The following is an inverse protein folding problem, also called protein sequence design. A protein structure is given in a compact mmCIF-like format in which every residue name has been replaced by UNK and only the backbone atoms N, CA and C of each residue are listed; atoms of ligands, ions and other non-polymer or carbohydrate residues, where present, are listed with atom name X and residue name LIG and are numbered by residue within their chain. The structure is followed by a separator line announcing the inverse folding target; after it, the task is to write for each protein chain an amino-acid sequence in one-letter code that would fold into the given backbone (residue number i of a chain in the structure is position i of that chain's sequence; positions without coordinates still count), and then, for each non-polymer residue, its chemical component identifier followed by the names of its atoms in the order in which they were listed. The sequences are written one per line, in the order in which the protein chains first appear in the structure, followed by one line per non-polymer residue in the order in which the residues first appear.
data_IF_508703366746
#
_entry.id   IF_508703366746
#
_cell.length_a   1.000
_cell.length_b   1.000
_cell.length_c   1.000
_cell.angle_alpha   90.00
_cell.angle_beta   90.00
_cell.angle_gamma   90.00
#
_symmetry.space_group_name_H-M   'P 1'
#
loop_
_entity.id
_entity.type
_entity.pdbx_description
1 polymer ?
#
# COMPACT_ATOMS: atom_id res chain seq x y z
N UNK A 1 20.16 9.43 30.25
CA UNK A 1 21.33 8.64 29.08
C UNK A 1 20.66 7.16 28.91
N UNK A 2 19.69 6.48 29.01
CA UNK A 2 19.48 5.08 27.88
C UNK A 2 19.26 5.65 26.57
N UNK A 3 17.86 6.79 25.92
CA UNK A 3 17.53 7.31 25.05
C UNK A 3 18.52 7.44 24.07
N UNK A 4 19.87 7.83 24.72
CA UNK A 4 20.79 8.05 23.68
C UNK A 4 21.57 7.10 23.14
N UNK A 5 21.90 6.27 24.15
CA UNK A 5 22.51 4.35 23.43
C UNK A 5 21.79 4.14 22.89
N UNK A 6 20.43 3.82 22.61
CA UNK A 6 19.43 3.33 21.51
C UNK A 6 19.39 3.84 20.34
N UNK A 7 19.49 5.17 20.22
CA UNK A 7 19.29 6.07 18.93
C UNK A 7 20.58 5.70 18.39
N UNK A 8 21.77 5.77 19.08
CA UNK A 8 23.24 5.32 18.68
C UNK A 8 23.33 4.15 17.62
N UNK A 9 23.08 3.50 19.11
CA UNK A 9 22.44 1.92 18.37
C UNK A 9 21.85 1.29 17.06
N UNK A 10 20.56 2.06 16.82
CA UNK A 10 19.76 2.43 15.49
C UNK A 10 20.79 3.14 14.41
N UNK A 11 21.55 4.04 14.85
CA UNK A 11 21.94 4.59 14.01
C UNK A 11 23.10 3.83 12.89
N UNK A 12 23.96 2.68 14.15
CA UNK A 12 25.06 2.09 13.70
C UNK A 12 24.36 1.22 12.69
N UNK A 13 23.32 0.56 13.37
CA UNK A 13 22.53 -1.23 12.95
C UNK A 13 21.84 -0.69 11.06
N UNK A 14 21.34 1.09 11.15
CA UNK A 14 20.65 1.87 9.74
C UNK A 14 22.21 1.65 8.85
N UNK A 15 23.14 2.18 9.29
CA UNK A 15 24.59 2.17 8.79
C UNK A 15 24.88 0.96 8.40
N UNK A 16 25.57 -0.20 9.04
CA UNK A 16 25.66 -1.56 8.65
C UNK A 16 24.61 -1.84 7.38
N UNK A 17 23.57 -1.83 7.76
CA UNK A 17 22.32 -1.95 7.24
C UNK A 17 22.72 -1.56 5.28
N UNK A 18 22.17 -0.40 5.94
CA UNK A 18 23.10 0.69 4.42
C UNK A 18 23.98 0.21 3.82
N UNK A 19 25.12 -0.26 4.41
CA UNK A 19 26.63 -0.66 3.94
C UNK A 19 26.12 -2.11 3.17
N UNK A 20 25.46 -2.85 3.51
CA UNK A 20 25.59 -4.24 3.33
C UNK A 20 24.70 -3.93 1.77
N UNK A 21 23.50 -3.38 1.67
CA UNK A 21 22.52 -2.53 0.91
C UNK A 21 23.70 -1.98 -0.11
N UNK A 22 24.24 -1.61 0.10
CA UNK A 22 25.71 -0.88 -1.10
C UNK A 22 26.66 -1.74 -1.87
N UNK A 23 26.82 -2.65 -0.90
CA UNK A 23 27.62 -3.63 -1.07
C UNK A 23 27.13 -4.63 -2.31
N UNK A 24 25.72 -5.46 -1.62
CA UNK A 24 25.00 -5.54 -2.42
C UNK A 24 24.40 -5.52 -3.85
N UNK A 25 24.74 -4.09 -4.01
CA UNK A 25 24.03 -2.91 -5.14
C UNK A 25 25.14 -3.15 -6.21
N UNK A 26 26.35 -3.05 -5.29
CA UNK A 26 27.76 -2.74 -6.53
C UNK A 26 28.04 -3.57 -7.87
N UNK A 27 27.52 -4.83 -8.16
CA UNK A 27 27.76 -5.59 -8.92
C UNK A 27 26.43 -5.02 -9.94
N UNK A 28 25.19 -4.96 -9.37
CA UNK A 28 23.74 -4.22 -9.58
C UNK A 28 24.78 -2.62 -10.99
N UNK A 29 25.14 -2.19 -10.13
CA UNK A 29 25.77 -0.54 -10.31
C UNK A 29 26.74 -0.70 -11.56
N UNK A 30 27.60 -1.87 -11.53
CA UNK A 30 28.37 -2.00 -12.94
C UNK A 30 28.01 -2.45 -13.86
N UNK A 31 26.14 -2.85 -14.27
CA UNK A 31 25.17 -2.62 -15.37
C UNK A 31 24.23 -2.20 -14.96
N UNK A 32 23.97 -1.12 -14.86
CA UNK A 32 23.38 -0.02 -15.44
C UNK A 32 23.73 0.68 -16.32
N UNK A 33 22.60 0.86 -16.97
CA UNK A 33 22.39 1.21 -18.76
C UNK A 33 22.36 0.59 -19.79
N UNK A 34 22.93 -0.85 -19.26
CA UNK A 34 23.14 -1.73 -20.35
C UNK A 34 21.83 -2.56 -20.57
N UNK A 35 20.68 -2.11 -19.73
CA UNK A 35 19.97 -3.26 -19.62
C UNK A 35 18.26 -2.78 -20.72
N UNK A 36 17.38 -3.64 -21.31
CA UNK A 36 16.01 -2.86 -21.73
C UNK A 36 15.48 -2.05 -20.65
N UNK A 37 14.96 -1.27 -20.99
CA UNK A 37 13.99 -0.29 -20.15
C UNK A 37 12.41 -1.02 -20.52
N UNK A 38 11.86 -1.00 -19.23
CA UNK A 38 10.79 -1.45 -18.66
C UNK A 38 9.55 0.11 -18.33
N UNK A 39 8.38 -0.06 -19.19
CA UNK A 39 7.20 0.89 -18.13
C UNK A 39 6.16 0.17 -17.35
N UNK A 40 6.14 0.63 -15.90
CA UNK A 40 5.44 0.36 -15.43
C UNK A 40 4.24 1.42 -15.58
N UNK A 41 3.12 1.14 -16.34
CA UNK A 41 2.08 1.82 -15.83
C UNK A 41 1.22 1.60 -14.85
N UNK A 42 0.83 2.90 -14.15
CA UNK A 42 0.39 2.89 -12.70
C UNK A 42 -1.73 3.18 -13.53
N UNK A 43 -2.36 3.24 -12.43
CA UNK A 43 -3.71 3.51 -12.90
C UNK A 43 -3.89 5.25 -12.62
N UNK A 44 -4.52 5.59 -13.60
CA UNK A 44 -4.66 6.99 -13.38
C UNK A 44 -6.16 7.98 -13.45
N UNK A 45 -6.00 8.76 -13.06
CA UNK A 45 -7.49 9.40 -12.96
C UNK A 45 -8.27 10.42 -13.53
N UNK A 46 -9.19 10.67 -14.06
CA UNK A 46 -9.87 11.66 -14.64
C UNK A 46 -11.07 11.89 -14.77
N UNK A 47 -11.67 12.89 -15.83
CA UNK A 47 -12.96 13.22 -16.17
C UNK A 47 -13.18 12.78 -17.63
N UNK A 48 -14.33 13.05 -17.93
CA UNK A 48 -14.38 12.37 -19.30
C UNK A 48 -13.36 13.42 -20.37
N UNK A 49 -12.87 14.78 -20.24
CA UNK A 49 -12.28 15.21 -20.87
C UNK A 49 -10.65 15.25 -20.44
N UNK A 50 -10.23 15.16 -19.21
CA UNK A 50 -8.87 15.13 -19.05
C UNK A 50 -8.71 13.89 -18.18
N UNK A 51 -7.65 13.10 -18.48
CA UNK A 51 -7.34 12.13 -18.21
C UNK A 51 -5.80 11.92 -17.44
N UNK A 52 -5.34 11.59 -16.24
CA UNK A 52 -4.35 12.08 -15.51
C UNK A 52 -3.23 10.65 -15.43
N UNK A 53 -2.42 10.54 -16.47
CA UNK A 53 -1.78 9.09 -16.74
C UNK A 53 -0.35 9.33 -15.70
N UNK A 54 0.41 8.27 -15.01
CA UNK A 54 1.30 8.37 -13.93
C UNK A 54 2.16 6.73 -14.71
N UNK A 55 2.96 6.86 -14.37
CA UNK A 55 3.82 5.68 -14.40
C UNK A 55 5.18 5.59 -13.75
N UNK A 56 5.89 5.06 -14.27
CA UNK A 56 7.68 5.00 -14.08
C UNK A 56 8.30 4.12 -14.92
N UNK A 57 9.11 4.56 -15.55
CA UNK A 57 10.36 4.23 -16.58
C UNK A 57 11.27 3.59 -15.57
N UNK A 58 12.17 2.00 -15.61
CA UNK A 58 12.76 1.37 -15.26
C UNK A 58 13.18 0.55 -15.98
N UNK A 59 14.81 0.23 -15.32
CA UNK A 59 15.78 -1.31 -16.17
C UNK A 59 15.05 -2.60 -16.02
N UNK A 60 14.77 -3.11 -17.37
CA UNK A 60 14.46 -4.51 -17.40
C UNK A 60 15.19 -5.55 -16.33
N UNK A 61 14.85 -6.10 -14.96
CA UNK A 61 15.67 -6.86 -14.63
C UNK A 61 15.50 -8.34 -14.96
N UNK A 62 15.24 -8.83 -15.57
CA UNK A 62 14.48 -10.12 -16.17
C UNK A 62 13.90 -10.77 -15.16
N UNK A 63 12.13 -10.84 -15.13
CA UNK A 63 11.79 -11.79 -14.77
C UNK A 63 12.20 -13.12 -14.05
N UNK A 64 11.75 -13.46 -13.40
CA UNK A 64 12.04 -15.24 -13.00
C UNK A 64 11.11 -16.33 -13.74
N UNK A 65 11.75 -16.99 -14.79
CA UNK A 65 10.95 -18.26 -15.64
C UNK A 65 10.85 -18.94 -14.19
N UNK A 66 9.65 -19.52 -14.24
CA UNK A 66 9.27 -20.47 -13.43
C UNK A 66 9.65 -21.57 -12.90
N UNK A 67 9.34 -22.05 -11.84
CA UNK A 67 9.16 -22.95 -10.20
C UNK A 67 10.55 -22.99 -9.94
N UNK A 68 10.70 -22.65 -8.53
CA UNK A 68 11.31 -23.94 -7.47
C UNK A 68 11.76 -22.99 -6.49
N UNK A 69 11.32 -23.79 -5.41
CA UNK A 69 11.79 -23.75 -3.94
C UNK A 69 11.43 -22.91 -2.73
N UNK A 70 10.33 -22.46 -2.10
CA UNK A 70 10.33 -21.75 -0.74
C UNK A 70 11.54 -20.86 -0.05
N UNK A 71 11.79 -20.40 -0.11
CA UNK A 71 13.20 -19.90 0.59
C UNK A 71 12.87 -18.62 1.14
N UNK A 72 13.06 -17.74 2.64
CA UNK A 72 13.14 -16.72 2.64
C UNK A 72 13.88 -15.68 1.85
N UNK A 73 15.00 -16.35 1.42
CA UNK A 73 16.41 -15.88 0.65
C UNK A 73 15.02 -15.42 -0.67
N UNK A 74 14.75 -16.28 -1.52
CA UNK A 74 14.03 -15.76 -2.88
C UNK A 74 12.90 -14.91 -2.40
N UNK A 75 12.41 -14.87 -1.58
CA UNK A 75 11.62 -13.45 -1.30
C UNK A 75 12.22 -12.24 -1.29
N UNK A 76 13.33 -12.20 -0.53
CA UNK A 76 14.38 -11.03 -0.27
C UNK A 76 14.64 -10.43 -1.25
N UNK A 77 15.09 -11.57 -2.06
CA UNK A 77 15.90 -11.63 -3.93
C UNK A 77 14.51 -10.98 -4.70
N UNK A 78 13.35 -11.30 -4.43
CA UNK A 78 12.04 -10.68 -5.18
C UNK A 78 11.71 -9.51 -4.71
N UNK A 79 11.79 -9.23 -3.70
CA UNK A 79 11.73 -8.22 -3.26
C UNK A 79 12.90 -7.01 -3.19
N UNK A 80 13.95 -7.32 -3.11
CA UNK A 80 15.18 -6.84 -3.66
C UNK A 80 15.41 -6.62 -5.18
N UNK A 81 14.92 -7.28 -6.07
CA UNK A 81 14.81 -6.84 -7.91
C UNK A 81 13.61 -5.41 -8.16
N UNK A 82 12.61 -5.93 -7.12
CA UNK A 82 11.72 -5.06 -7.40
C UNK A 82 11.81 -3.61 -6.38
N UNK A 83 12.75 -3.36 -5.80
CA UNK A 83 13.60 -2.47 -5.39
C UNK A 83 14.57 -2.24 -6.10
N UNK A 84 15.33 -2.40 -7.03
CA UNK A 84 16.71 -2.32 -7.54
C UNK A 84 16.45 -2.25 -9.28
N UNK A 85 15.22 -2.25 -9.74
CA UNK A 85 14.64 -1.67 -11.02
C UNK A 85 15.32 -0.20 -11.06
N UNK A 86 16.35 -0.05 -11.99
CA UNK A 86 16.81 0.99 -11.47
C UNK A 86 15.99 2.33 -12.30
N UNK A 87 15.78 3.65 -11.86
CA UNK A 87 15.41 4.47 -12.82
C UNK A 87 15.79 4.93 -14.18
N UNK A 88 15.07 4.76 -14.82
CA UNK A 88 15.14 5.55 -16.35
C UNK A 88 14.90 6.88 -16.47
N UNK A 89 16.05 7.73 -15.99
CA UNK A 89 15.89 9.07 -16.64
C UNK A 89 15.87 9.93 -17.83
N UNK A 90 15.17 10.91 -18.00
CA UNK A 90 14.96 11.60 -19.28
C UNK A 90 14.16 10.88 -20.37
N UNK A 91 13.22 9.52 -19.93
CA UNK A 91 12.92 8.48 -21.03
C UNK A 91 12.18 9.17 -21.82
N UNK A 92 12.00 9.07 -23.33
CA UNK A 92 10.54 9.66 -23.90
C UNK A 92 9.44 8.92 -23.86
N UNK A 93 8.68 9.57 -23.47
CA UNK A 93 7.20 8.21 -24.03
C UNK A 93 6.20 8.73 -24.55
N UNK A 94 5.41 8.28 -25.20
CA UNK A 94 3.76 8.85 -26.32
C UNK A 94 2.94 8.08 -25.76
N UNK A 95 2.15 8.84 -25.43
CA UNK A 95 1.02 8.49 -24.39
C UNK A 95 -0.25 8.65 -25.89
N UNK A 96 -0.87 7.60 -26.12
CA UNK A 96 -2.25 7.39 -27.39
C UNK A 96 -3.37 7.14 -27.08
N UNK A 97 -4.50 7.70 -26.59
CA UNK A 97 -5.78 7.74 -26.50
C UNK A 97 -6.27 8.94 -27.49
N UNK A 98 -7.67 7.99 -28.10
CA UNK A 98 -8.67 8.40 -29.20
C UNK A 98 -8.14 9.42 -30.49
N UNK A 99 -7.10 8.60 -31.03
CA UNK A 99 -6.49 9.08 -31.97
C UNK A 99 -5.37 10.56 -31.68
N UNK A 100 -5.29 10.86 -30.35
CA UNK A 100 -4.57 12.22 -29.96
C UNK A 100 -3.39 11.22 -29.13
N UNK A 101 -2.30 11.37 -29.53
CA UNK A 101 -0.86 11.36 -29.24
C UNK A 101 0.10 12.75 -28.45
N UNK A 102 -0.16 12.44 -27.25
CA UNK A 102 1.12 13.25 -26.32
C UNK A 102 2.61 13.12 -25.78
N UNK A 103 3.28 13.67 -26.09
CA UNK A 103 4.25 13.29 -25.52
C UNK A 103 4.73 13.86 -24.35
N UNK A 104 5.49 12.72 -23.09
CA UNK A 104 5.90 13.03 -21.48
C UNK A 104 7.23 12.28 -21.69
N UNK A 105 7.89 12.45 -20.54
CA UNK A 105 9.49 12.49 -19.91
C UNK A 105 9.60 11.85 -18.45
N UNK A 106 9.86 11.14 -18.35
CA UNK A 106 10.57 10.39 -17.09
C UNK A 106 11.60 11.34 -16.64
N UNK A 107 11.30 11.70 -15.28
CA UNK A 107 12.17 12.46 -14.24
C UNK A 107 13.34 11.96 -13.64
N UNK A 108 14.30 11.94 -13.11
CA UNK A 108 15.36 11.81 -12.25
C UNK A 108 15.29 9.98 -11.69
N UNK A 109 13.92 10.01 -11.42
CA UNK A 109 13.36 8.89 -10.48
C UNK A 109 13.03 7.77 -11.66
N UNK A 110 12.90 8.22 -12.50
CA UNK A 110 12.00 7.32 -13.35
C UNK A 110 10.42 7.73 -13.58
N UNK A 111 10.08 8.57 -13.00
CA UNK A 111 8.67 8.93 -12.69
C UNK A 111 7.61 9.54 -13.50
N UNK A 112 6.75 9.50 -14.97
CA UNK A 112 6.20 10.32 -15.74
C UNK A 112 4.84 10.67 -15.89
N UNK A 113 4.42 11.98 -15.80
CA UNK A 113 3.09 12.65 -15.71
C UNK A 113 2.69 13.14 -17.27
N UNK A 114 1.69 12.45 -17.43
CA UNK A 114 1.26 12.86 -18.13
C UNK A 114 -0.27 13.53 -18.63
N UNK A 115 -1.00 14.73 -19.13
CA UNK A 115 -2.58 14.98 -19.18
C UNK A 115 -2.96 14.93 -20.80
N UNK A 116 -3.45 13.66 -20.73
CA UNK A 116 -4.22 13.89 -21.82
C UNK A 116 -5.75 14.27 -22.16
N UNK A 117 -5.69 15.37 -23.27
CA UNK A 117 -6.99 15.58 -23.54
C UNK A 117 -7.53 14.94 -24.50
N UNK A 118 -8.94 14.80 -24.32
CA UNK A 118 -9.68 14.11 -25.41
C UNK A 118 -10.11 15.24 -26.11
N UNK A 119 -10.18 15.00 -27.64
CA UNK A 119 -11.32 15.82 -28.05
C UNK A 119 -12.56 15.52 -28.44
N UNK A 120 -13.17 17.03 -28.22
CA UNK A 120 -14.42 16.84 -28.55
C UNK A 120 -15.40 15.89 -29.23
N UNK A 121 -14.59 15.62 -30.35
CA UNK A 121 -15.45 14.68 -31.37
C UNK A 121 -14.87 13.21 -30.62
N UNK A 122 -13.98 12.80 -29.98
CA UNK A 122 -14.29 11.67 -29.61
C UNK A 122 -15.39 11.16 -28.22
N UNK A 123 -15.72 12.56 -27.87
CA UNK A 123 -16.86 12.50 -26.80
C UNK A 123 -17.94 12.60 -26.77
N UNK A 124 -18.37 13.74 -27.96
CA UNK A 124 -20.00 13.79 -28.51
C UNK A 124 -20.45 12.66 -29.38
N UNK A 125 -19.81 11.41 -29.93
CA UNK A 125 -20.89 10.57 -30.91
C UNK A 125 -20.38 9.17 -29.79
N UNK A 126 -20.84 8.40 -29.04
CA UNK A 126 -20.65 7.41 -29.08
C UNK A 126 -20.80 6.54 -29.50
N UNK A 127 -19.51 5.84 -30.59
CA UNK A 127 -19.43 4.70 -32.02
C UNK A 127 -19.96 3.74 -31.24
N UNK A 128 -20.40 3.03 -31.68
CA UNK A 128 -20.73 1.07 -31.24
C UNK A 128 -19.07 0.61 -31.12
N UNK A 129 -19.16 0.28 -30.04
CA UNK A 129 -17.68 0.02 -29.54
C UNK A 129 -16.74 0.98 -29.15
N UNK A 130 -17.18 1.94 -28.90
CA UNK A 130 -16.25 3.43 -27.93
C UNK A 130 -16.53 3.13 -26.71
N UNK A 131 -15.23 3.99 -27.03
CA UNK A 131 -15.19 4.21 -24.88
C UNK A 131 -16.34 4.58 -24.16
N UNK A 132 -16.81 5.37 -24.98
CA UNK A 132 -17.99 6.47 -23.80
C UNK A 132 -19.04 5.77 -24.00
N UNK A 133 -19.36 4.21 -24.90
CA UNK A 133 -20.19 3.81 -24.95
C UNK A 133 -19.68 2.51 -23.32
N UNK A 134 -17.97 2.08 -23.77
CA UNK A 134 -17.66 1.33 -22.71
C UNK A 134 -17.40 2.19 -21.70
N UNK A 135 -17.63 3.31 -20.97
CA UNK A 135 -17.72 4.04 -19.91
C UNK A 135 -19.85 3.63 -19.19
N UNK A 136 -20.22 3.04 -20.05
CA UNK A 136 -21.58 2.97 -19.79
C UNK A 136 -21.33 1.82 -18.90
N UNK A 137 -20.25 0.70 -19.10
CA UNK A 137 -20.30 -1.06 -18.69
C UNK A 137 -18.88 -0.85 -17.66
N UNK A 138 -17.94 0.14 -17.97
CA UNK A 138 -16.70 0.42 -17.22
C UNK A 138 -16.13 1.63 -16.73
N UNK A 139 -16.39 2.05 -15.57
CA UNK A 139 -15.51 3.36 -15.02
C UNK A 139 -14.17 3.57 -15.54
N UNK A 140 -13.02 3.04 -16.67
CA UNK A 140 -11.98 2.69 -17.05
C UNK A 140 -12.10 2.96 -18.32
N UNK A 141 -11.08 3.85 -18.76
CA UNK A 141 -10.29 4.53 -19.86
C UNK A 141 -8.80 3.64 -19.85
N UNK A 142 -8.80 2.67 -21.07
CA UNK A 142 -7.10 2.13 -21.13
C UNK A 142 -6.42 3.33 -22.27
N UNK A 143 -5.48 4.17 -21.90
CA UNK A 143 -4.57 5.26 -22.71
C UNK A 143 -3.17 4.05 -22.59
N UNK A 144 -2.71 3.94 -24.12
CA UNK A 144 -1.58 2.79 -24.58
C UNK A 144 -0.29 4.44 -24.23
N UNK A 145 1.01 3.46 -23.17
CA UNK A 145 1.91 4.01 -23.00
C UNK A 145 2.69 3.41 -23.91
N UNK A 146 3.37 4.01 -25.09
CA UNK A 146 4.91 3.73 -25.67
C UNK A 146 5.75 4.50 -25.41
N UNK A 147 7.22 3.99 -25.02
CA UNK A 147 8.68 4.08 -24.74
C UNK A 147 9.15 4.72 -26.06
N UNK A 148 9.66 5.51 -26.39
CA UNK A 148 9.95 6.11 -27.95
C UNK A 148 11.64 6.15 -27.06
N UNK A 149 11.96 6.22 -26.31
CA UNK A 149 13.15 6.75 -25.89
C UNK A 149 13.72 6.38 -24.20
N UNK A 150 14.60 5.48 -24.08
CA UNK A 150 15.92 4.80 -25.12
C UNK A 150 14.98 3.43 -25.81
N UNK A 151 15.41 3.50 -26.88
CA UNK A 151 14.73 2.80 -27.88
C UNK A 151 15.57 1.51 -27.46
N UNK A 152 15.36 0.20 -27.34
CA UNK A 152 15.44 -1.12 -27.21
C UNK A 152 15.10 -1.70 -28.61
N UNK A 153 15.47 -3.17 -28.66
CA UNK A 153 15.30 -3.84 -29.78
C UNK A 153 13.87 -4.37 -30.10
N UNK A 154 13.57 -4.34 -28.94
CA UNK A 154 11.72 -4.44 -29.29
C UNK A 154 10.71 -3.58 -28.60
N UNK A 155 9.70 -2.74 -29.13
CA UNK A 155 8.78 -1.60 -28.64
C UNK A 155 8.11 -1.66 -27.41
N UNK A 156 8.42 -0.92 -26.31
CA UNK A 156 7.64 -1.18 -25.47
C UNK A 156 6.58 -0.49 -25.32
N UNK A 157 5.45 -1.20 -24.98
CA UNK A 157 4.15 -0.79 -24.79
C UNK A 157 3.44 -0.97 -24.04
N UNK A 158 2.83 -0.40 -23.06
CA UNK A 158 2.26 -1.02 -21.59
C UNK A 158 0.50 0.11 -21.88
N UNK A 159 -0.45 -0.63 -21.01
CA UNK A 159 -1.55 0.20 -20.65
C UNK A 159 -1.67 0.75 -19.58
N UNK A 160 -1.98 2.15 -19.28
CA UNK A 160 -2.73 2.90 -18.56
C UNK A 160 -3.80 2.81 -18.33
N UNK A 161 -4.86 2.21 -16.97
CA UNK A 161 -6.04 2.15 -16.88
C UNK A 161 -6.38 3.59 -16.15
N UNK A 162 -7.30 4.42 -16.64
CA UNK A 162 -7.92 5.97 -15.94
C UNK A 162 -8.72 5.62 -15.39
N UNK A 163 -9.24 5.43 -14.41
CA UNK A 163 -10.62 6.05 -13.29
C UNK A 163 -11.24 7.07 -14.03
N UNK A 164 -12.43 7.30 -14.40
CA UNK A 164 -13.29 8.13 -14.95
C UNK A 164 -14.79 7.66 -14.26
N UNK A 165 -15.11 9.15 -13.91
CA UNK A 165 -16.59 8.79 -13.10
C UNK A 165 -17.70 8.58 -14.18
N UNK A 166 -18.54 7.91 -14.19
CA UNK A 166 -19.48 7.50 -15.18
C UNK A 166 -21.01 8.49 -14.86
N UNK A 167 -22.26 8.73 -15.51
CA UNK A 167 -23.57 9.23 -15.29
C UNK A 167 -23.55 8.49 -14.24
N UNK A 168 -23.55 7.37 -13.81
CA UNK A 168 -24.00 6.45 -12.49
C UNK A 168 -23.36 7.34 -10.92
N UNK A 169 -22.16 7.52 -11.03
CA UNK A 169 -21.26 7.99 -10.14
C UNK A 169 -22.08 9.24 -9.48
N UNK A 170 -21.99 8.79 -8.49
CA UNK A 170 -22.88 9.80 -7.12
C UNK A 170 -21.64 10.92 -6.21
N UNK A 171 -21.01 10.10 -6.17
CA UNK A 171 -19.90 10.91 -5.07
C UNK A 171 -18.54 10.42 -5.57
N UNK A 172 -17.22 10.66 -5.33
CA UNK A 172 -15.57 10.17 -5.16
C UNK A 172 -15.46 9.91 -3.49
N UNK A 173 -14.77 8.74 -3.56
CA UNK A 173 -14.63 8.44 -2.04
C UNK A 173 -12.43 8.48 -2.25
N UNK A 174 -12.70 8.83 -1.09
CA UNK A 174 -11.03 9.27 -1.05
C UNK A 174 -10.55 8.47 0.11
N UNK A 175 -10.04 7.21 0.18
CA UNK A 175 -9.17 6.78 1.30
C UNK A 175 -7.67 6.98 1.66
N UNK A 176 -6.98 7.20 3.11
CA UNK A 176 -5.66 7.26 3.06
C UNK A 176 -5.88 5.61 3.03
N UNK A 177 -4.57 5.37 2.86
CA UNK A 177 -3.91 3.47 2.87
C UNK A 177 -3.08 3.92 3.87
N UNK A 178 -2.52 4.76 4.34
CA UNK A 178 -1.60 5.12 5.38
C UNK A 178 -0.85 4.10 6.57
N UNK A 179 0.06 3.55 6.46
CA UNK A 179 1.10 3.11 7.57
C UNK A 179 1.52 3.82 8.62
N UNK A 180 0.87 3.87 9.55
CA UNK A 180 1.47 4.00 11.32
C UNK A 180 3.19 3.37 11.04
N UNK A 181 4.09 4.33 10.34
CA UNK A 181 5.43 4.07 10.10
C UNK A 181 6.50 5.26 10.67
N UNK A 182 7.40 5.15 11.39
CA UNK A 182 7.94 5.76 12.26
C UNK A 182 7.97 7.03 12.32
N UNK A 183 7.59 6.95 13.63
CA UNK A 183 8.26 7.95 14.70
C UNK A 183 7.86 7.35 16.50
N UNK A 184 8.61 7.11 17.21
CA UNK A 184 8.11 6.67 18.69
C UNK A 184 7.90 5.40 18.87
N UNK A 185 9.05 4.36 19.23
CA UNK A 185 8.67 3.25 20.18
C UNK A 185 7.85 1.94 20.21
N UNK A 186 7.13 2.22 19.13
CA UNK A 186 6.25 1.08 18.59
C UNK A 186 6.26 1.16 17.61
N UNK A 187 6.99 0.52 16.54
CA UNK A 187 6.97 0.51 15.12
C UNK A 187 6.28 -0.41 14.23
N UNK A 188 5.82 -0.42 13.33
CA UNK A 188 5.10 -0.91 12.62
C UNK A 188 4.12 -1.64 12.33
N UNK A 189 3.06 -1.30 13.19
CA UNK A 189 1.73 -2.49 13.45
C UNK A 189 1.11 -3.11 11.79
N UNK A 190 1.01 -1.78 10.56
CA UNK A 190 0.17 -2.40 9.55
C UNK A 190 1.36 -2.80 8.67
N UNK A 191 1.94 -2.04 7.88
CA UNK A 191 3.10 -3.16 7.46
C UNK A 191 3.49 -4.54 7.99
N UNK A 192 3.59 -4.50 9.31
CA UNK A 192 4.12 -5.77 9.85
C UNK A 192 2.86 -6.82 9.82
N UNK A 193 1.65 -6.31 10.56
CA UNK A 193 -0.11 -6.91 10.37
C UNK A 193 -0.12 -7.62 8.51
N UNK A 194 0.50 -6.59 7.55
CA UNK A 194 0.11 -7.06 6.37
C UNK A 194 1.27 -8.38 5.78
N UNK A 195 2.37 -8.28 6.58
CA UNK A 195 3.50 -9.55 6.21
C UNK A 195 2.99 -10.54 6.84
N UNK A 196 2.57 -10.46 8.23
CA UNK A 196 2.25 -11.68 8.93
C UNK A 196 0.98 -12.69 8.31
N UNK A 197 0.19 -11.48 7.80
CA UNK A 197 -1.19 -12.24 6.98
C UNK A 197 -1.39 -12.67 5.93
N UNK A 198 -0.16 -11.63 4.57
CA UNK A 198 0.14 -12.30 3.55
C UNK A 198 0.72 -14.20 3.76
N UNK A 199 0.81 -14.56 4.90
CA UNK A 199 1.73 -15.68 4.78
C UNK A 199 1.16 -16.81 5.41
N UNK A 200 -0.57 -16.52 5.76
CA UNK A 200 -2.13 -17.56 5.83
C UNK A 200 -2.46 -17.24 4.96
N UNK A 201 -2.29 -18.15 3.77
CA UNK A 201 -3.14 -18.09 2.48
C UNK A 201 -4.94 -18.02 2.85
N UNK A 202 -5.24 -17.65 3.74
CA UNK A 202 -6.83 -17.64 4.44
C UNK A 202 -7.10 -16.93 5.43
N UNK A 203 -5.80 -15.91 5.51
CA UNK A 203 -6.55 -14.72 6.83
C UNK A 203 -6.81 -13.36 6.45
N UNK A 204 -7.68 -13.25 6.60
CA UNK A 204 -8.49 -12.11 6.98
C UNK A 204 -8.38 -10.84 7.47
N UNK A 205 -8.96 -9.72 6.59
CA UNK A 205 -8.61 -8.50 6.81
C UNK A 205 -8.32 -8.10 8.07
N UNK A 206 -7.46 -6.86 7.85
CA UNK A 206 -6.61 -6.46 9.12
C UNK A 206 -7.65 -6.03 10.22
N UNK A 207 -8.79 -5.35 9.56
CA UNK A 207 -10.07 -4.72 9.87
C UNK A 207 -11.69 -4.79 9.45
N UNK A 208 -12.49 -5.90 10.44
CA UNK A 208 -13.45 -6.62 9.35
C UNK A 208 -14.39 -5.60 9.16
N UNK A 209 -14.80 -5.67 7.64
CA UNK A 209 -15.98 -5.16 7.11
C UNK A 209 -15.72 -4.34 6.66
N UNK A 210 -14.29 -3.81 6.61
CA UNK A 210 -13.92 -2.67 5.69
C UNK A 210 -13.52 -2.57 4.01
N UNK A 211 -12.98 -3.85 3.80
CA UNK A 211 -13.42 -3.91 2.03
C UNK A 211 -15.11 -4.40 1.92
N UNK A 212 -15.71 -4.95 2.69
CA UNK A 212 -17.45 -5.02 2.60
C UNK A 212 -18.00 -3.15 2.21
N UNK A 213 -17.71 -2.51 3.45
CA UNK A 213 -17.94 -1.04 3.57
C UNK A 213 -17.40 -0.15 2.29
N UNK A 214 -15.87 -0.64 1.51
CA UNK A 214 -15.34 0.19 0.62
C UNK A 214 -15.84 -0.37 -1.01
N UNK A 215 -16.63 -1.74 -0.88
CA UNK A 215 -17.66 -2.17 -1.89
C UNK A 215 -19.11 -1.40 -2.23
N UNK A 216 -19.31 -1.29 -0.74
CA UNK A 216 -20.40 -0.58 -0.55
C UNK A 216 -20.81 1.04 -1.00
N UNK A 217 -19.53 1.63 -0.26
CA UNK A 217 -19.21 2.64 -1.09
C UNK A 217 -19.12 3.06 -2.57
N UNK A 218 -18.59 2.00 -3.14
CA UNK A 218 -18.37 1.75 -4.56
C UNK A 218 -19.36 1.85 -5.24
N UNK A 219 -20.28 0.88 -5.13
CA UNK A 219 -21.90 -0.12 -5.75
C UNK A 219 -22.58 0.96 -5.16
N UNK A 220 -22.51 2.52 -4.04
CA UNK A 220 -23.73 2.95 -4.01
C UNK A 220 -24.83 2.09 -3.13
N UNK A 221 -25.92 3.00 -3.02
CA UNK A 221 -27.24 2.54 -2.46
C UNK A 221 -28.38 1.54 -3.95
N UNK A 222 -27.82 1.60 -4.40
CA UNK A 222 -28.09 0.87 -6.14
C UNK A 222 -27.34 -0.41 -6.46
N UNK A 223 -26.14 -0.41 -5.75
CA UNK A 223 -25.47 -1.17 -6.12
C UNK A 223 -25.16 -0.82 -7.69
N UNK A 224 -24.69 -0.18 -8.19
CA UNK A 224 -24.45 0.27 -9.70
C UNK A 224 -23.91 1.91 -9.75
N UNK A 225 -23.68 2.36 -8.95
CA UNK A 225 -23.20 3.84 -9.34
C UNK A 225 -21.54 3.56 -9.52
N UNK A 226 -20.57 2.80 -9.24
CA UNK A 226 -19.37 2.91 -9.54
C UNK A 226 -18.90 4.14 -9.79
N UNK A 227 -19.21 4.58 -8.10
CA UNK A 227 -18.78 5.45 -7.28
C UNK A 227 -17.14 5.46 -7.24
N UNK A 228 -16.16 6.50 -7.78
CA UNK A 228 -14.96 6.46 -7.79
C UNK A 228 -14.35 6.52 -6.36
N UNK A 229 -13.21 5.07 -6.48
CA UNK A 229 -12.40 4.97 -4.93
C UNK A 229 -11.18 5.26 -5.35
N UNK A 230 -10.54 6.33 -4.70
CA UNK A 230 -9.17 7.42 -4.88
C UNK A 230 -8.26 6.41 -3.63
N UNK A 231 -7.25 6.31 -3.89
CA UNK A 231 -6.34 6.10 -2.27
C UNK A 231 -5.30 6.96 -2.46
N UNK A 232 -4.78 7.40 -1.03
CA UNK A 232 -4.01 8.09 -0.65
C UNK A 232 -3.10 7.25 0.05
N UNK A 233 -1.83 7.49 -0.23
CA UNK A 233 -0.29 6.70 0.48
C UNK A 233 1.02 8.07 0.68
N UNK A 234 1.52 8.51 1.70
CA UNK A 234 2.79 8.39 1.88
C UNK A 234 3.92 7.22 1.97
N UNK A 235 3.82 5.78 1.57
CA UNK A 235 4.75 4.87 0.81
C UNK A 235 5.75 4.65 0.24
N UNK A 236 6.94 4.20 -0.02
CA UNK A 236 7.27 4.40 -0.87
C UNK A 236 6.86 3.29 -2.30
N UNK A 237 7.21 3.39 -3.85
CA UNK A 237 6.47 3.21 -5.28
C UNK A 237 6.65 1.83 -4.94
N UNK A 238 7.42 1.13 -4.35
CA UNK A 238 7.87 -0.60 -4.14
C UNK A 238 6.40 -1.03 -3.52
N UNK A 239 5.37 -0.50 -2.72
CA UNK A 239 4.46 -1.37 -2.35
C UNK A 239 2.94 -1.05 -2.87
N UNK A 240 3.76 -0.93 -4.52
CA UNK A 240 2.18 -0.58 -5.19
C UNK A 240 1.59 -2.20 -5.35
N UNK A 241 2.81 -2.82 -5.87
CA UNK A 241 2.24 -3.89 -6.90
C UNK A 241 1.65 -5.05 -5.56
N UNK A 242 2.22 -4.90 -4.33
CA UNK A 242 1.52 -5.47 -3.02
C UNK A 242 0.36 -5.24 -3.09
N UNK A 243 0.35 -3.98 -2.80
CA UNK A 243 -1.67 -3.14 -2.64
C UNK A 243 -2.51 -3.67 -3.59
N UNK A 244 -2.21 -3.92 -5.06
CA UNK A 244 -3.06 -4.22 -6.06
C UNK A 244 -3.25 -6.09 -5.72
N UNK A 245 -1.89 -6.53 -5.35
CA UNK A 245 -2.43 -7.92 -5.18
C UNK A 245 -3.81 -8.02 -3.95
N UNK A 246 -3.57 -7.11 -3.03
CA UNK A 246 -3.99 -7.20 -1.51
C UNK A 246 -5.68 -6.41 -2.18
N UNK A 247 -5.56 -5.63 -3.01
CA UNK A 247 -7.01 -5.34 -3.13
C UNK A 247 -7.70 -6.12 -4.31
N UNK A 248 -7.46 -6.96 -4.83
CA UNK A 248 -7.89 -8.06 -5.95
C UNK A 248 -8.15 -9.68 -4.46
N UNK A 249 -6.91 -9.83 -3.39
CA UNK A 249 -7.59 -10.81 -2.75
C UNK A 249 -8.59 -10.88 -1.81
N UNK A 250 -9.07 -9.35 -1.38
CA UNK A 250 -9.92 -8.93 -0.16
C UNK A 250 -10.84 -8.11 -0.70
N UNK A 251 -11.50 -8.31 -2.52
CA UNK A 251 -12.21 -8.00 -3.10
C UNK A 251 -12.57 -5.98 -2.66
N UNK A 252 -11.29 -5.78 -2.64
CA UNK A 252 -11.43 -4.28 -2.36
C UNK A 252 -11.49 -3.21 -3.86
N UNK A 253 -12.46 -2.50 -4.09
CA UNK A 253 -12.44 -1.85 -5.22
C UNK A 253 -11.30 -1.32 -5.83
N UNK A 254 -10.56 -1.56 -7.02
CA UNK A 254 -9.16 -1.19 -7.38
C UNK A 254 -9.59 0.26 -7.54
N UNK A 255 -8.47 1.17 -7.40
CA UNK A 255 -8.94 1.95 -7.43
C UNK A 255 -7.24 2.75 -7.46
N UNK A 256 -6.93 4.37 -8.34
CA UNK A 256 -5.79 5.19 -8.44
C UNK A 256 -5.07 5.16 -7.11
N UNK A 257 -3.73 4.50 -6.88
CA UNK A 257 -2.78 4.97 -5.57
C UNK A 257 -2.39 5.92 -6.12
N UNK A 258 -2.41 7.34 -5.35
CA UNK A 258 -2.24 8.52 -5.48
C UNK A 258 -0.69 8.90 -4.51
N UNK A 259 0.72 9.51 -4.80
CA UNK A 259 1.10 9.38 -3.91
C UNK A 259 2.17 10.44 -3.43
N UNK A 260 1.89 10.99 -2.02
CA UNK A 260 1.82 12.50 -1.55
C UNK A 260 3.27 12.74 -1.61
N UNK A 261 4.19 12.06 -1.72
CA UNK A 261 5.85 12.67 -2.11
C UNK A 261 5.88 13.12 -3.38
N UNK A 262 5.18 12.26 -4.47
CA UNK A 262 5.26 12.80 -5.74
C UNK A 262 4.65 13.84 -6.34
N UNK A 263 3.42 14.56 -5.33
CA UNK A 263 2.70 15.38 -5.87
C UNK A 263 3.29 16.76 -5.22
N UNK A 264 4.61 16.89 -5.49
CA UNK A 264 4.81 18.27 -5.56
C UNK A 264 5.83 18.90 -6.48
N UNK A 265 6.28 18.04 -7.66
CA UNK A 265 6.23 18.68 -9.36
C UNK A 265 5.35 19.19 -9.35
N UNK A 266 4.50 20.04 -9.21
CA UNK A 266 4.26 21.51 -10.22
C UNK A 266 5.42 22.14 -10.79
N UNK A 267 5.71 22.68 -11.78
CA UNK A 267 6.70 22.97 -12.29
C UNK A 267 7.04 24.97 -12.11
N UNK A 268 6.44 25.35 -11.00
CA UNK A 268 6.26 26.18 -10.39
C UNK A 268 6.64 26.63 -9.29
N UNK A 269 7.15 25.38 -8.36
CA UNK A 269 7.75 25.65 -6.92
C UNK A 269 8.78 24.57 -6.67
N UNK A 270 9.75 24.82 -6.40
CA UNK A 270 10.92 24.14 -6.47
C UNK A 270 11.31 23.79 -4.32
N UNK A 271 10.44 23.89 -3.98
CA UNK A 271 10.38 24.15 -2.19
C UNK A 271 10.20 22.56 -2.27
N UNK A 272 10.08 21.58 -0.85
CA UNK A 272 9.47 20.97 -0.47
C UNK A 272 8.55 21.37 0.68
N UNK A 273 7.51 21.61 0.67
CA UNK A 273 6.51 21.90 1.81
C UNK A 273 6.27 21.04 2.49
N UNK A 274 5.51 21.66 3.89
CA UNK A 274 5.69 20.80 4.95
C UNK A 274 4.47 19.25 4.42
N UNK A 275 5.01 18.18 4.79
CA UNK A 275 4.11 16.81 4.89
C UNK A 275 2.11 17.29 4.92
N UNK A 276 2.04 18.23 5.58
CA UNK A 276 0.18 18.55 5.76
C UNK A 276 -0.22 19.34 4.31
N UNK A 277 1.15 20.21 3.70
CA UNK A 277 0.38 20.81 2.60
C UNK A 277 0.25 20.01 1.42
N UNK A 278 0.98 19.05 1.17
CA UNK A 278 1.02 17.88 -0.07
C UNK A 278 -0.40 17.35 -0.15
N UNK A 279 -1.35 16.65 0.95
CA UNK A 279 -2.05 16.21 0.94
C UNK A 279 -3.54 17.15 0.95
N UNK A 280 -3.16 17.89 1.57
CA UNK A 280 -4.23 19.12 1.22
C UNK A 280 -4.21 19.47 -0.69
N UNK A 281 -3.18 20.06 -0.99
CA UNK A 281 -3.07 20.31 -2.74
C UNK A 281 -3.50 18.84 -3.55
N UNK A 282 -3.29 17.68 -3.06
CA UNK A 282 -3.53 16.73 -3.93
C UNK A 282 -5.28 16.52 -3.40
N UNK A 283 -5.52 16.59 -2.94
CA UNK A 283 -7.30 16.72 -2.71
C UNK A 283 -7.88 17.66 -3.49
N UNK A 284 -7.23 19.15 -3.46
CA UNK A 284 -7.85 20.20 -3.70
C UNK A 284 -7.40 20.27 -5.61
N UNK A 285 -6.74 19.30 -5.75
CA UNK A 285 -6.99 19.14 -7.22
C UNK A 285 -7.57 18.31 -7.28
N UNK A 286 -7.84 17.03 -6.93
CA UNK A 286 -8.60 15.64 -6.76
C UNK A 286 -9.95 16.70 -6.94
N UNK A 287 -10.75 17.46 -6.19
CA UNK A 287 -12.00 18.14 -6.15
C UNK A 287 -12.13 19.10 -7.76
N UNK A 288 -11.04 19.79 -7.96
CA UNK A 288 -10.97 20.25 -9.43
C UNK A 288 -11.42 19.47 -10.50
N UNK A 289 -10.79 18.25 -10.77
CA UNK A 289 -10.82 16.88 -11.52
C UNK A 289 -12.52 16.55 -12.10
N UNK A 290 -12.69 16.17 -10.41
CA UNK A 290 -13.94 15.52 -10.31
C UNK A 290 -15.30 16.30 -10.63
N UNK A 291 -15.34 17.60 -10.99
CA UNK A 291 -16.45 18.57 -10.92
C UNK A 291 -17.03 18.87 -9.83
N UNK A 292 -18.48 18.60 -9.94
CA UNK A 292 -19.13 18.74 -9.20
C UNK A 292 -20.06 17.80 -8.45
N UNK A 293 -18.95 16.75 -8.55
CA UNK A 293 -19.23 15.43 -7.24
C UNK A 293 -19.05 16.03 -5.80
N UNK A 294 -19.59 15.46 -5.20
CA UNK A 294 -19.38 15.37 -3.26
C UNK A 294 -18.36 14.38 -3.42
N UNK A 295 -17.28 14.77 -2.41
CA UNK A 295 -16.14 13.47 -1.90
C UNK A 295 -16.77 12.84 -0.62
N UNK A 296 -16.63 12.18 -0.33
CA UNK A 296 -16.49 11.14 1.28
C UNK A 296 -14.53 11.13 1.69
N UNK A 297 -14.30 11.05 2.69
CA UNK A 297 -13.07 11.29 3.00
C UNK A 297 -12.82 10.47 4.39
N UNK A 298 -11.53 9.82 3.76
CA UNK A 298 -11.60 8.26 5.34
C UNK A 298 -10.23 8.30 4.97
N UNK A 299 -9.89 8.50 6.78
CA UNK A 299 -8.60 8.38 7.01
C UNK A 299 -8.20 8.18 8.68
N UNK A 300 -7.31 8.43 9.53
CA UNK A 300 -7.17 7.96 10.76
C UNK A 300 -7.00 9.18 11.52
N UNK A 301 -7.09 8.73 12.89
CA UNK A 301 -7.01 9.89 14.09
C UNK A 301 -5.87 10.09 14.40
N UNK A 302 -4.57 8.93 14.02
CA UNK A 302 -3.27 8.83 14.78
C UNK A 302 -2.43 9.62 13.70
N UNK A 303 -3.21 10.52 13.08
CA UNK A 303 -2.27 11.74 11.68
C UNK A 303 -3.21 12.86 11.70
N UNK A 304 -2.42 13.72 10.79
CA UNK A 304 -3.40 14.75 10.60
C UNK A 304 -4.54 14.93 9.84
N UNK A 305 -5.32 13.89 9.98
CA UNK A 305 -6.59 13.66 8.57
C UNK A 305 -7.54 14.26 9.30
N UNK A 306 -7.92 14.26 10.38
CA UNK A 306 -8.77 15.20 10.84
C UNK A 306 -8.58 16.94 10.76
N UNK A 307 -7.65 17.22 10.71
CA UNK A 307 -6.98 18.70 10.65
C UNK A 307 -7.47 18.92 9.16
N UNK A 308 -6.65 18.10 8.44
CA UNK A 308 -6.48 18.39 6.86
C UNK A 308 -7.68 18.23 6.01
N UNK A 309 -8.81 17.27 6.45
CA UNK A 309 -9.90 17.20 5.94
C UNK A 309 -11.09 18.20 6.10
N UNK A 310 -10.70 18.76 7.89
CA UNK A 310 -11.47 19.99 8.64
C UNK A 310 -11.15 21.06 7.61
N UNK A 311 -9.66 21.64 7.25
CA UNK A 311 -9.34 22.52 6.33
C UNK A 311 -10.03 22.05 4.61
N UNK A 312 -10.36 21.07 4.30
CA UNK A 312 -10.83 21.00 3.09
C UNK A 312 -12.76 21.45 2.97
N UNK A 313 -12.76 20.81 4.11
CA UNK A 313 -13.99 21.00 4.28
C UNK A 313 -14.50 22.77 4.07
N UNK A 314 -13.79 23.42 5.49
CA UNK A 314 -13.73 24.81 5.28
C UNK A 314 -13.61 25.72 3.82
N UNK A 315 -12.46 25.09 3.14
CA UNK A 315 -12.46 25.92 1.93
C UNK A 315 -13.51 25.53 0.59
N UNK A 316 -13.78 24.25 0.76
CA UNK A 316 -15.01 23.81 -0.18
C UNK A 316 -16.14 23.51 0.31
N UNK A 317 -17.18 24.12 1.09
CA UNK A 317 -18.00 23.68 1.43
C UNK A 317 -19.08 22.88 0.82
N UNK A 318 -19.70 22.21 1.08
CA UNK A 318 -20.64 21.38 0.05
C UNK A 318 -20.24 20.54 -0.60
N UNK A 319 -18.82 20.67 -0.82
CA UNK A 319 -18.13 19.26 -1.69
C UNK A 319 -17.58 18.22 -1.36
N UNK A 320 -17.51 18.26 0.30
CA UNK A 320 -17.43 16.95 1.28
C UNK A 320 -18.46 16.90 1.63
N UNK A 321 -19.07 15.64 1.75
CA UNK A 321 -20.42 15.31 2.41
C UNK A 321 -20.23 14.48 3.51
N UNK A 322 -19.38 14.02 3.80
CA UNK A 322 -18.43 13.18 4.92
C UNK A 322 -17.09 12.82 5.09
N UNK A 323 -16.65 12.88 6.69
CA UNK A 323 -15.24 12.69 6.88
C UNK A 323 -15.46 11.40 7.98
N UNK A 324 -14.79 10.54 7.53
CA UNK A 324 -14.79 9.28 8.39
C UNK A 324 -13.36 9.06 8.60
N UNK A 325 -13.45 9.44 10.06
CA UNK A 325 -11.98 9.19 11.01
C UNK A 325 -11.82 8.02 11.87
N UNK A 326 -11.41 7.08 11.14
CA UNK A 326 -10.97 5.68 12.29
C UNK A 326 -10.59 5.92 13.63
N UNK A 327 -10.72 5.76 14.68
CA UNK A 327 -10.22 6.00 15.98
C UNK A 327 -9.10 4.54 16.15
N UNK A 328 -7.58 4.89 16.31
CA UNK A 328 -6.07 4.27 16.43
C UNK A 328 -5.31 4.39 17.68
N UNK A 329 -5.90 5.68 18.03
CA UNK A 329 -5.16 6.32 19.36
C UNK A 329 -5.36 6.12 20.47
N UNK A 330 -6.53 6.06 20.59
CA UNK A 330 -7.48 5.72 22.40
C UNK A 330 -7.26 6.79 23.35
N UNK A 331 -6.85 8.10 22.43
CA UNK A 331 -6.41 9.28 23.32
C UNK A 331 -7.73 10.08 23.67
N UNK A 332 -8.45 10.35 24.71
CA UNK A 332 -9.60 11.00 24.59
C UNK A 332 -8.92 12.42 24.77
N UNK A 333 -8.12 12.45 24.58
CA UNK A 333 -8.30 14.08 24.30
C UNK A 333 -8.05 14.40 22.62
N UNK A 334 -7.24 13.28 21.83
CA UNK A 334 -7.26 13.56 20.60
C UNK A 334 -8.79 13.44 20.40
N UNK A 335 -9.19 12.22 20.78
CA UNK A 335 -11.11 12.12 20.30
C UNK A 335 -11.69 13.21 20.99
N UNK A 336 -11.63 13.91 21.69
CA UNK A 336 -12.34 15.27 21.68
C UNK A 336 -12.12 16.45 20.85
N UNK A 337 -10.61 16.81 20.57
CA UNK A 337 -9.81 17.44 19.68
C UNK A 337 -11.23 17.44 18.33
N UNK A 338 -11.11 15.93 17.74
CA UNK A 338 -11.74 15.56 16.36
C UNK A 338 -13.06 15.75 16.75
N UNK A 339 -14.12 15.91 17.86
CA UNK A 339 -15.21 15.62 18.18
C UNK A 339 -15.71 17.36 18.12
N UNK A 340 -14.61 18.57 18.54
CA UNK A 340 -14.43 19.95 18.19
C UNK A 340 -14.70 20.38 16.56
N UNK A 341 -13.70 19.89 16.28
CA UNK A 341 -14.14 19.94 14.51
C UNK A 341 -14.91 19.57 14.03
N UNK A 342 -15.93 18.32 14.54
CA UNK A 342 -16.76 17.38 13.75
C UNK A 342 -18.09 18.38 14.13
N UNK A 343 -17.90 19.40 15.06
CA UNK A 343 -19.37 20.30 15.44
C UNK A 343 -19.03 21.86 14.24
N UNK A 344 -17.60 21.84 14.24
CA UNK A 344 -17.28 23.31 12.90
C UNK A 344 -17.89 22.75 11.70
N UNK A 345 -17.67 21.35 11.69
CA UNK A 345 -18.09 20.80 10.16
C UNK A 345 -19.30 20.46 9.88
N UNK A 346 -19.77 20.18 10.62
CA UNK A 346 -21.63 20.13 10.72
C UNK A 346 -22.32 21.49 10.23
N UNK A 347 -22.01 22.74 10.79
CA UNK A 347 -22.12 24.22 10.20
C UNK A 347 -21.59 24.66 8.39
N UNK A 348 -21.09 23.85 8.02
CA UNK A 348 -20.33 23.94 6.77
C UNK A 348 -21.00 22.34 5.44
N UNK A 349 -21.66 22.04 6.26
CA UNK A 349 -22.89 21.09 5.50
C UNK A 349 -22.65 19.59 5.44
N UNK A 350 -20.98 19.04 6.58
CA UNK A 350 -20.47 18.20 6.49
C UNK A 350 -20.36 17.24 7.51
N UNK A 351 -20.38 15.76 7.60
CA UNK A 351 -20.74 15.29 8.87
C UNK A 351 -19.14 14.76 9.39
N UNK A 352 -18.41 14.43 10.31
CA UNK A 352 -17.32 13.90 11.06
C UNK A 352 -17.85 13.07 11.89
N UNK A 353 -17.17 11.50 11.13
CA UNK A 353 -17.55 10.44 12.08
C UNK A 353 -16.45 9.72 12.53
N UNK A 354 -16.08 10.01 14.38
CA UNK A 354 -14.89 9.44 15.18
C UNK A 354 -15.80 8.10 15.10
N UNK A 355 -14.35 6.90 14.75
CA UNK A 355 -14.92 5.76 15.27
C UNK A 355 -13.75 4.71 14.94
N UNK A 356 -13.65 4.01 15.76
CA UNK A 356 -13.39 2.44 15.70
C UNK A 356 -13.71 1.42 15.48
N UNK A 357 -14.94 1.41 14.96
CA UNK A 357 -15.70 0.45 14.22
C UNK A 357 -16.33 1.09 12.99
N UNK A 358 -16.17 0.19 11.73
CA UNK A 358 -16.82 0.41 10.54
C UNK A 358 -17.79 -0.02 10.52
N UNK A 359 -18.57 -0.94 11.44
CA UNK A 359 -20.15 -0.63 11.47
C UNK A 359 -20.86 0.70 11.70
N UNK A 360 -20.05 1.35 12.57
CA UNK A 360 -20.93 2.80 12.85
C UNK A 360 -20.95 3.95 11.50
N UNK A 361 -20.11 3.23 10.93
CA UNK A 361 -19.34 4.22 9.67
C UNK A 361 -20.42 3.71 8.58
N UNK A 362 -20.94 2.63 8.79
CA UNK A 362 -21.49 2.33 7.63
C UNK A 362 -23.05 2.14 7.80
N UNK A 363 -22.93 2.21 9.43
CA UNK A 363 -24.64 3.09 9.46
C UNK A 363 -24.86 4.06 9.14
N UNK A 364 -23.75 5.15 9.75
CA UNK A 364 -24.37 6.78 8.91
C UNK A 364 -24.27 6.53 7.69
N UNK A 365 -23.39 5.77 6.99
CA UNK A 365 -23.88 5.74 5.29
C UNK A 365 -25.07 5.29 4.86
N UNK A 366 -25.58 4.62 5.39
CA UNK A 366 -27.16 3.87 5.52
C UNK A 366 -28.36 4.76 5.78
N UNK A 367 -27.83 5.91 6.50
CA UNK A 367 -28.71 6.85 7.02
C UNK A 367 -28.71 7.71 5.79
N UNK A 368 -27.51 8.10 5.40
CA UNK A 368 -27.43 9.42 4.36
C UNK A 368 -27.68 8.43 3.27
N UNK A 369 -28.20 7.27 2.92
CA UNK A 369 -28.60 6.47 1.72
C UNK A 369 -27.58 6.41 0.66
N UNK A 370 -25.89 5.99 0.90
CA UNK A 370 -25.25 6.28 0.42
C UNK A 370 -24.78 4.53 0.13
N UNK A 371 -25.23 3.68 0.74
CA UNK A 371 -24.79 2.38 0.98
C UNK A 371 -26.61 1.71 1.07
N UNK A 372 -26.43 0.17 0.69
CA UNK A 372 -27.63 -0.46 1.35
C UNK A 372 -27.83 -1.20 2.55
N UNK A 373 -29.01 -1.66 2.97
CA UNK A 373 -29.15 -2.63 3.82
C UNK A 373 -28.54 -4.10 3.93
N UNK A 374 -28.07 -4.48 2.41
CA UNK A 374 -27.64 -5.38 2.43
C UNK A 374 -25.74 -5.89 2.31
N UNK A 375 -25.92 -4.86 2.03
CA UNK A 375 -24.00 -4.38 2.40
C UNK A 375 -23.82 -4.16 4.30
N UNK A 376 -25.01 -3.39 5.01
CA UNK A 376 -24.71 -3.33 6.02
C UNK A 376 -25.10 -4.76 6.84
N UNK A 377 -26.02 -5.60 6.44
CA UNK A 377 -25.91 -7.04 6.82
C UNK A 377 -24.83 -7.64 6.88
N UNK A 378 -23.71 -7.57 5.54
CA UNK A 378 -22.68 -8.39 5.29
C UNK A 378 -21.57 -7.74 6.24
N UNK A 379 -21.07 -6.30 6.18
CA UNK A 379 -20.20 -5.95 7.25
C UNK A 379 -20.89 -6.85 8.96
N UNK A 380 -21.90 -6.64 9.39
CA UNK A 380 -22.57 -7.56 10.60
C UNK A 380 -21.67 -8.58 10.74
N UNK A 381 -21.88 -9.63 9.60
CA UNK A 381 -21.84 -11.17 9.20
C UNK A 381 -20.46 -11.15 9.81
N UNK A 382 -19.18 -10.49 9.00
CA UNK A 382 -17.78 -10.57 8.92
C UNK A 382 -17.24 -10.21 10.05
N UNK A 383 -17.69 -8.96 11.18
CA UNK A 383 -17.35 -8.81 12.08
C UNK A 383 -17.62 -9.78 13.45
N UNK A 384 -18.51 -10.47 12.69
CA UNK A 384 -19.33 -11.20 13.95
C UNK A 384 -18.30 -12.99 13.71
N UNK A 385 -18.25 -13.16 12.43
CA UNK A 385 -17.49 -14.23 12.33
C UNK A 385 -16.01 -14.33 12.75
N UNK A 386 -15.36 -12.54 13.10
CA UNK A 386 -13.94 -12.86 13.85
C UNK A 386 -13.94 -12.27 15.30
N UNK A 387 -15.34 -12.09 15.51
CA UNK A 387 -15.20 -11.68 17.50
C UNK A 387 -15.29 -13.41 17.90
N UNK A 388 -15.38 -13.92 17.49
CA UNK A 388 -15.72 -15.41 17.68
C UNK A 388 -14.04 -15.99 17.92
N UNK A 389 -13.11 -16.30 17.25
CA UNK A 389 -11.85 -16.85 17.34
C UNK A 389 -10.78 -16.19 18.31
N UNK A 390 -10.76 -14.60 18.26
CA UNK A 390 -10.04 -14.32 18.86
C UNK A 390 -9.17 -14.61 19.94
N UNK A 391 -10.08 -15.43 21.33
CA UNK A 391 -9.74 -16.04 22.47
C UNK A 391 -8.82 -16.91 22.14
N UNK A 392 -9.45 -17.72 21.66
CA UNK A 392 -8.48 -18.90 21.18
C UNK A 392 -7.17 -19.42 20.50
N UNK A 393 -7.06 -18.42 19.56
CA UNK A 393 -5.87 -18.49 18.92
C UNK A 393 -4.63 -17.56 19.45
N UNK A 394 -5.34 -16.68 20.55
CA UNK A 394 -4.33 -15.30 21.81
C UNK A 394 -3.86 -16.36 22.21
N UNK A 395 -4.51 -17.06 23.05
CA UNK A 395 -4.67 -18.16 24.01
C UNK A 395 -4.12 -19.59 23.21
N UNK A 396 -3.82 -19.42 22.35
CA UNK A 396 -3.22 -21.04 21.82
C UNK A 396 -1.69 -20.53 21.46
N UNK A 397 -1.40 -19.08 21.02
CA UNK A 397 -0.18 -18.65 20.96
C UNK A 397 0.50 -18.24 22.53
N UNK A 398 0.00 -17.93 23.20
CA UNK A 398 0.29 -17.78 24.86
C UNK A 398 0.96 -19.48 25.00
N UNK A 399 -0.02 -20.25 25.11
CA UNK A 399 -0.11 -21.43 25.12
C UNK A 399 1.58 -22.19 24.98
N UNK A 400 1.57 -22.33 23.55
CA UNK A 400 2.69 -22.16 22.81
C UNK A 400 3.99 -22.00 23.03
N UNK A 401 4.03 -20.53 23.63
CA UNK A 401 5.45 -19.48 24.07
C UNK A 401 5.64 -20.05 25.42
N UNK A 402 4.33 -20.36 26.63
CA UNK A 402 5.02 -21.11 27.65
C UNK A 402 5.42 -22.28 27.85
N UNK A 403 5.06 -22.98 26.43
CA UNK A 403 5.61 -24.80 26.36
C UNK A 403 7.61 -24.66 25.94
N UNK A 404 7.37 -23.46 25.02
CA UNK A 404 8.89 -22.78 24.50
C UNK A 404 9.63 -22.77 25.89
N UNK A 405 9.10 -21.78 26.65
CA UNK A 405 10.18 -21.36 27.82
C UNK A 405 10.56 -22.57 28.84
N UNK A 406 9.38 -23.34 29.07
CA UNK A 406 9.30 -24.29 29.59
C UNK A 406 10.21 -25.42 29.26
N UNK A 407 10.55 -25.70 28.12
CA UNK A 407 11.42 -26.60 27.31
C UNK A 407 12.58 -25.66 27.63
N UNK A 408 12.87 -24.68 27.53
CA UNK A 408 14.53 -23.92 26.74
C UNK A 408 14.75 -23.79 28.43
N UNK A 409 14.19 -23.91 29.54
CA UNK A 409 14.39 -23.90 30.74
C UNK A 409 15.01 -25.38 31.21
N UNK A 410 13.97 -26.63 30.84
CA UNK A 410 14.55 -28.13 31.33
C UNK A 410 16.02 -27.88 30.07
N UNK A 411 15.96 -27.82 28.99
CA UNK A 411 17.07 -27.90 28.08
C UNK A 411 18.59 -26.94 28.68
N UNK A 412 18.41 -26.00 29.67
CA UNK A 412 19.05 -25.21 30.08
C UNK A 412 19.80 -26.05 31.35
N UNK A 413 18.89 -26.57 32.27
CA UNK A 413 19.07 -27.38 33.21
C UNK A 413 19.60 -28.38 32.97
N UNK A 414 19.56 -29.32 31.69
CA UNK A 414 20.16 -30.70 31.23
C UNK A 414 21.35 -30.34 30.96
N UNK A 415 21.95 -29.13 30.70
CA UNK A 415 23.20 -28.59 30.20
C UNK A 415 24.16 -28.47 31.21
N UNK A 416 23.75 -27.86 32.27
CA UNK A 416 24.41 -27.52 33.69
C UNK A 416 25.02 -28.95 34.16
N UNK A 417 23.86 -29.87 33.83
CA UNK A 417 24.30 -31.10 34.60
C UNK A 417 25.58 -31.99 33.52
N UNK A 418 25.81 -31.51 32.91
CA UNK A 418 27.23 -32.67 32.15
C UNK A 418 28.39 -31.77 32.06
N UNK A 419 28.32 -30.47 33.13
CA UNK A 419 29.65 -29.79 32.98
C UNK A 419 30.79 -29.99 34.30
N UNK A 420 30.51 -31.08 35.31
CA UNK A 420 30.79 -31.59 36.85
C UNK A 420 30.74 -32.92 36.69
N UNK A 421 31.73 -33.68 35.85
CA UNK A 421 32.90 -35.00 36.12
C UNK A 421 33.03 -35.29 35.00
N UNK A 422 34.75 -34.53 35.50
CA UNK A 422 35.82 -34.98 34.61
C UNK A 422 36.90 -34.32 34.93
N UNK A 423 37.37 -34.75 36.18
CA UNK A 423 38.78 -34.88 37.44
C UNK A 423 38.38 -36.64 38.29
N UNK A 424 39.46 -37.60 37.15
CA UNK A 424 40.05 -38.21 37.98
C UNK A 424 40.79 -39.61 37.22
N UNK A 425 41.47 -39.77 36.96
CA UNK A 425 42.42 -40.82 37.14
C UNK A 425 42.88 -41.74 35.91
N UNK A 426 43.91 -40.98 35.37
CA UNK A 426 45.30 -41.92 34.38
C UNK A 426 45.65 -42.80 35.27
N UNK A 427 45.68 -43.77 35.57
CA UNK A 427 46.82 -44.83 35.98
C UNK A 427 46.81 -46.23 35.49
N UNK A 428 47.56 -46.99 34.19
CA UNK A 428 48.17 -47.87 34.99
C UNK A 428 47.79 -49.18 34.20
N UNK A 429 48.27 -49.73 33.01
CA UNK A 429 49.00 -51.11 32.64
C UNK A 429 48.19 -52.12 32.27
N UNK A 430 48.49 -52.89 31.23
CA UNK A 430 48.04 -54.22 30.93
C UNK A 430 48.55 -54.91 29.48
N UNK A 431 49.46 -55.78 29.70
CA UNK A 431 50.19 -56.40 28.25
C UNK A 431 49.51 -57.64 27.88
N UNK A 432 49.64 -57.49 26.17
CA UNK A 432 49.97 -57.90 25.06
C UNK A 432 49.61 -60.12 24.81
N UNK A 433 49.16 -60.31 24.32
CA UNK A 433 49.76 -61.63 23.54
C UNK A 433 49.61 -61.51 21.54
N UNK A 434 50.38 -62.28 20.96
CA UNK A 434 50.42 -62.60 19.77
C UNK A 434 50.70 -63.75 19.84
N UNK A 435 50.36 -65.01 18.87
CA UNK A 435 50.39 -65.94 18.97
C UNK A 435 51.84 -66.36 17.70
N UNK A 436 52.34 -67.79 17.54
CA UNK A 436 53.84 -67.95 17.61
C UNK A 436 53.75 -68.47 16.30
N UNK A 437 55.26 -69.09 15.36
CA UNK A 437 55.94 -69.33 14.14
C UNK A 437 55.69 -70.72 14.03
N UNK A 438 56.17 -71.53 13.20
CA UNK A 438 57.79 -72.14 12.86
C UNK A 438 58.02 -71.59 11.56
N UNK A 439 59.95 -71.42 10.98
CA UNK A 439 60.61 -72.29 10.94
C UNK A 439 61.22 -73.24 9.83
N UNK A 440 61.91 -73.22 8.71
CA UNK A 440 63.43 -73.45 9.48
C UNK A 440 64.11 -72.17 9.03
#
# INVERSE_FOLDING_TARGET
MVKGIVKRALILVARALARVLQFLMLPLRRRAGQRPAAVLAYRGYGNRERLHVLGRVVEDTGGPSTRASYSLWAELKRLYRALASWPVADAELRLHCDGVSVPARSDENGFFRAIVHRPEAAMATPAPGGRDEALRDSPWIDVEVELVAPSGPTPVRERSRVLVPTSRSRRVIISDIDDTLMVTGVANRLLMFWRLFAKAADSRVPFPGVAAFYRALHGGAAGGEDNPMLYVSRGPWTIYAELDKFFGLHDIPVGPVLRLRDWGMSFHHPLPKQQKGHKLDLIEDMLSVYGDLPFVLLGDSGQHDPEIYSEIVRRHPRRVEAVYIRDVTGDEGRASTIHGLGRELTKAGADLILSDSTLEMAEHALARGWIDEDALREMRREVSREGRPEQADVAAAEAADAAAAAQAEADAEARNSDDVDDDDDERGAGRRRYPPVPVP
#
